data_IF_804204769943
#
_entry.id   IF_804204769943
#
_cell.length_a   1.000
_cell.length_b   1.000
_cell.length_c   1.000
_cell.angle_alpha   90.00
_cell.angle_beta   90.00
_cell.angle_gamma   90.00
#
_symmetry.space_group_name_H-M   'P 1'
#
loop_
_entity.id
_entity.type
_entity.pdbx_description
1 polymer ?
#
# COMPACT_ATOMS: atom_id res chain seq x y z
N UNK A 1 -20.20 -54.37 11.99
CA UNK A 1 -19.65 -53.49 11.39
C UNK A 1 -19.62 -52.62 11.04
N UNK A 2 -20.90 -51.63 10.56
CA UNK A 2 -20.65 -50.75 9.87
C UNK A 2 -21.25 -49.14 10.79
N UNK A 3 -21.16 -48.85 11.66
CA UNK A 3 -21.31 -47.85 13.14
C UNK A 3 -20.48 -46.31 12.76
N UNK A 4 -19.19 -46.77 12.24
CA UNK A 4 -17.90 -45.80 12.76
C UNK A 4 -17.27 -44.77 11.76
N UNK A 5 -18.48 -45.37 10.42
CA UNK A 5 -18.30 -43.69 9.68
C UNK A 5 -18.88 -42.83 9.52
N UNK A 6 -19.68 -42.57 10.05
CA UNK A 6 -20.94 -41.18 10.45
C UNK A 6 -20.62 -40.69 11.64
N UNK A 7 -19.58 -40.57 12.07
CA UNK A 7 -18.65 -39.93 13.33
C UNK A 7 -17.98 -38.66 12.83
N UNK A 8 -17.23 -39.01 11.86
CA UNK A 8 -15.86 -38.31 11.24
C UNK A 8 -16.47 -37.59 10.51
N UNK A 9 -17.58 -37.39 10.06
CA UNK A 9 -18.19 -36.29 8.98
C UNK A 9 -19.13 -35.26 9.48
N UNK A 10 -19.47 -35.28 10.54
CA UNK A 10 -20.17 -34.01 11.31
C UNK A 10 -19.20 -33.29 11.89
N UNK A 11 -17.78 -33.22 12.54
CA UNK A 11 -16.95 -32.57 12.83
C UNK A 11 -16.30 -31.38 11.43
N UNK A 12 -16.09 -32.54 10.74
CA UNK A 12 -15.26 -31.37 9.32
C UNK A 12 -16.35 -30.09 8.88
N UNK A 13 -17.91 -30.60 8.73
CA UNK A 13 -18.76 -30.00 8.18
C UNK A 13 -19.16 -28.67 8.74
N UNK A 14 -18.81 -28.72 10.46
CA UNK A 14 -19.18 -27.92 11.27
C UNK A 14 -17.97 -26.89 11.18
N UNK A 15 -16.86 -27.10 11.32
CA UNK A 15 -15.33 -26.54 10.89
C UNK A 15 -15.35 -25.77 9.78
N UNK A 16 -15.64 -26.22 8.51
CA UNK A 16 -15.76 -26.43 6.99
C UNK A 16 -16.76 -24.89 6.91
N UNK A 17 -17.94 -24.74 8.07
CA UNK A 17 -18.95 -23.51 8.20
C UNK A 17 -18.57 -22.58 8.65
N UNK A 18 -17.86 -22.32 9.72
CA UNK A 18 -17.39 -21.48 10.11
C UNK A 18 -16.30 -20.77 9.26
N UNK A 19 -15.18 -21.69 9.04
CA UNK A 19 -14.47 -21.08 8.04
C UNK A 19 -14.98 -19.66 6.98
N UNK A 20 -16.16 -20.47 6.32
CA UNK A 20 -16.35 -20.02 5.40
C UNK A 20 -17.21 -18.45 5.99
N UNK A 21 -17.86 -18.49 6.95
CA UNK A 21 -18.83 -17.56 7.45
C UNK A 21 -17.21 -16.66 7.64
N UNK A 22 -16.42 -16.99 8.62
CA UNK A 22 -15.34 -15.86 9.04
C UNK A 22 -14.89 -15.69 7.59
N UNK A 23 -14.09 -16.10 6.66
CA UNK A 23 -13.47 -15.65 5.57
C UNK A 23 -14.37 -14.84 4.58
N UNK A 24 -15.76 -14.81 4.91
CA UNK A 24 -16.97 -13.72 4.59
C UNK A 24 -16.90 -12.15 5.08
N UNK A 25 -16.98 -12.73 6.50
CA UNK A 25 -16.72 -11.50 7.49
C UNK A 25 -15.22 -10.85 7.14
N UNK A 26 -14.11 -11.40 7.01
CA UNK A 26 -12.93 -10.83 6.49
C UNK A 26 -12.97 -10.00 5.35
N UNK A 27 -13.38 -10.59 4.53
CA UNK A 27 -13.55 -9.80 2.86
C UNK A 27 -14.71 -8.74 2.60
N UNK A 28 -15.14 -8.57 3.81
CA UNK A 28 -16.62 -7.36 3.89
C UNK A 28 -15.72 -6.38 4.49
N UNK A 29 -15.18 -6.67 5.74
CA UNK A 29 -14.40 -5.50 6.63
C UNK A 29 -12.83 -5.13 6.11
N UNK A 30 -12.54 -5.86 5.02
CA UNK A 30 -10.97 -5.43 4.37
C UNK A 30 -11.46 -5.45 2.55
N UNK A 31 -12.05 -4.80 2.20
CA UNK A 31 -12.35 -5.19 0.40
C UNK A 31 -11.56 -4.75 -0.03
N UNK A 32 -10.62 -3.93 0.36
CA UNK A 32 -9.42 -3.41 -0.56
C UNK A 32 -8.33 -4.29 -1.09
N UNK A 33 -8.35 -6.04 -0.22
CA UNK A 33 -7.83 -7.05 -0.93
C UNK A 33 -8.83 -7.85 -1.51
N UNK A 34 -8.00 -8.20 -3.16
CA UNK A 34 -8.58 -8.78 -4.14
C UNK A 34 -8.86 -10.07 -3.80
N UNK A 35 -7.80 -11.04 -2.43
CA UNK A 35 -8.37 -12.27 -2.22
C UNK A 35 -7.65 -12.29 -1.13
N UNK A 36 -8.31 -13.22 0.13
CA UNK A 36 -7.95 -13.42 1.33
C UNK A 36 -7.92 -14.76 1.28
N UNK A 37 -7.08 -15.61 1.59
CA UNK A 37 -7.00 -17.19 2.07
C UNK A 37 -6.49 -16.74 3.62
N UNK A 38 -7.20 -17.82 4.12
CA UNK A 38 -7.62 -18.17 5.50
C UNK A 38 -7.33 -19.81 5.93
N UNK A 39 -6.05 -19.76 7.26
CA UNK A 39 -6.29 -21.24 7.29
C UNK A 39 -6.04 -21.07 9.23
N UNK A 40 -6.99 -21.96 9.52
CA UNK A 40 -7.46 -22.23 10.89
C UNK A 40 -5.89 -22.92 11.78
N UNK A 41 -5.71 -22.32 13.18
CA UNK A 41 -4.45 -23.15 13.27
C UNK A 41 -4.86 -24.03 14.75
N UNK A 42 -6.08 -23.98 14.82
CA UNK A 42 -6.60 -24.86 15.86
C UNK A 42 -7.75 -25.34 15.39
N UNK A 43 -8.03 -26.51 16.19
CA UNK A 43 -9.27 -27.79 15.51
C UNK A 43 -9.78 -27.26 16.62
N UNK A 44 -11.34 -26.91 16.80
CA UNK A 44 -12.37 -26.75 17.52
C UNK A 44 -12.75 -28.06 18.16
N UNK A 45 -12.96 -28.50 19.62
CA UNK A 45 -13.79 -28.98 20.30
C UNK A 45 -15.22 -29.67 19.74
N UNK A 46 -15.53 -30.76 19.28
CA UNK A 46 -16.57 -31.42 19.12
C UNK A 46 -18.68 -30.54 19.71
N UNK A 47 -18.02 -30.41 20.75
CA UNK A 47 -18.98 -30.02 21.84
C UNK A 47 -18.84 -28.87 21.73
N UNK A 48 -18.11 -27.91 21.32
CA UNK A 48 -18.13 -26.38 21.12
C UNK A 48 -18.88 -25.95 19.78
N UNK A 49 -19.68 -25.19 20.31
CA UNK A 49 -20.44 -24.34 19.02
C UNK A 49 -20.16 -23.18 18.75
N UNK A 50 -19.17 -22.40 17.80
CA UNK A 50 -18.41 -21.28 17.74
C UNK A 50 -19.19 -20.69 16.46
N UNK A 51 -19.45 -19.23 16.74
CA UNK A 51 -20.04 -18.32 15.59
C UNK A 51 -19.66 -17.00 15.82
N UNK A 52 -19.18 -16.49 14.59
CA UNK A 52 -18.74 -14.85 14.12
C UNK A 52 -19.61 -14.28 15.32
N UNK A 53 -19.01 -13.25 16.12
CA UNK A 53 -19.47 -12.52 16.21
C UNK A 53 -19.20 -10.77 15.63
N UNK A 54 -20.44 -10.79 14.78
CA UNK A 54 -20.30 -9.15 14.22
C UNK A 54 -20.69 -8.45 15.19
N UNK A 55 -20.81 -8.15 15.90
CA UNK A 55 -20.71 -6.68 16.36
C UNK A 55 -19.30 -6.31 16.83
N UNK A 56 -18.10 -7.03 17.03
CA UNK A 56 -16.48 -6.42 17.05
C UNK A 56 -15.90 -6.78 15.91
N UNK A 57 -15.16 -5.83 15.35
CA UNK A 57 -14.16 -5.75 14.83
C UNK A 57 -13.35 -6.66 14.33
N UNK A 58 -12.82 -7.41 13.40
CA UNK A 58 -11.86 -8.00 13.10
C UNK A 58 -10.22 -7.21 13.26
N UNK A 59 -9.47 -7.70 14.27
CA UNK A 59 -7.59 -7.32 14.11
C UNK A 59 -6.77 -8.08 12.88
N UNK A 60 -6.28 -6.81 12.06
CA UNK A 60 -5.50 -7.85 10.97
C UNK A 60 -4.16 -7.28 11.24
N UNK A 61 -3.46 -7.81 11.57
CA UNK A 61 -2.10 -7.72 11.04
C UNK A 61 -1.54 -8.90 10.42
N UNK A 62 0.08 -8.61 10.27
CA UNK A 62 1.11 -9.52 9.36
C UNK A 62 0.73 -10.61 9.12
N UNK A 63 0.02 -11.80 8.31
CA UNK A 63 0.05 -13.11 8.45
C UNK A 63 -0.88 -13.29 9.62
N UNK A 64 -1.75 -12.50 10.54
CA UNK A 64 -2.54 -13.30 11.39
C UNK A 64 -4.10 -12.44 11.59
N UNK A 65 -5.24 -12.73 11.15
CA UNK A 65 -6.28 -12.13 11.94
C UNK A 65 -6.81 -12.61 13.05
N UNK A 66 -7.14 -11.94 14.36
CA UNK A 66 -8.04 -12.15 15.51
C UNK A 66 -9.39 -12.26 14.91
N UNK A 67 -10.27 -13.04 15.04
CA UNK A 67 -11.64 -13.16 14.66
C UNK A 67 -12.18 -13.15 16.14
N UNK A 68 -13.16 -12.22 16.57
CA UNK A 68 -13.95 -12.21 17.69
C UNK A 68 -15.30 -13.14 17.32
N UNK A 69 -15.65 -13.94 18.37
CA UNK A 69 -16.25 -15.04 18.22
C UNK A 69 -17.12 -15.03 19.05
N UNK A 70 -18.38 -16.22 19.52
CA UNK A 70 -19.41 -16.41 20.40
C UNK A 70 -19.15 -17.79 20.47
N UNK A 71 -18.61 -18.44 21.67
CA UNK A 71 -18.28 -20.14 22.21
C UNK A 71 -19.37 -20.31 22.69
N UNK A 72 -19.90 -21.47 23.01
CA UNK A 72 -21.35 -22.64 23.42
C UNK A 72 -20.86 -23.74 23.46
N UNK A 73 -20.59 -24.15 24.87
CA UNK A 73 -20.06 -25.33 25.42
C UNK A 73 -21.23 -25.99 26.36
N UNK A 74 -22.34 -26.63 26.02
CA UNK A 74 -23.20 -27.26 26.61
C UNK A 74 -24.14 -26.05 27.13
N UNK A 75 -24.62 -25.42 27.83
CA UNK A 75 -25.50 -24.33 28.33
C UNK A 75 -24.62 -23.08 28.82
N UNK A 76 -23.40 -22.65 28.71
CA UNK A 76 -22.50 -21.52 28.60
C UNK A 76 -22.28 -20.97 27.36
N UNK A 77 -22.55 -19.80 27.26
CA UNK A 77 -22.16 -18.83 26.17
C UNK A 77 -21.67 -17.97 26.70
N UNK A 78 -19.97 -17.72 25.58
CA UNK A 78 -19.22 -16.74 26.15
C UNK A 78 -18.49 -16.43 24.94
N UNK A 79 -18.34 -14.85 25.22
CA UNK A 79 -17.88 -13.80 24.29
C UNK A 79 -15.96 -15.11 24.23
N UNK A 80 -15.66 -14.75 22.86
CA UNK A 80 -14.14 -15.48 22.77
C UNK A 80 -13.19 -14.86 21.41
N UNK A 81 -12.23 -15.47 21.23
CA UNK A 81 -11.26 -14.90 19.66
C UNK A 81 -10.89 -15.81 18.89
N UNK A 82 -10.83 -16.22 18.12
CA UNK A 82 -10.07 -17.11 17.31
C UNK A 82 -8.80 -16.46 16.14
N UNK A 83 -7.68 -17.18 16.70
CA UNK A 83 -6.68 -16.64 16.05
C UNK A 83 -6.52 -17.49 14.52
N UNK A 84 -6.46 -17.31 13.38
CA UNK A 84 -6.69 -17.39 12.07
C UNK A 84 -4.96 -17.05 11.11
N UNK A 85 -4.18 -17.91 10.62
CA UNK A 85 -3.30 -17.45 9.81
C UNK A 85 -3.99 -17.03 8.65
N UNK A 86 -3.39 -15.71 7.91
CA UNK A 86 -3.94 -15.27 6.66
C UNK A 86 -2.71 -14.78 5.53
N UNK A 87 -2.90 -14.72 4.29
CA UNK A 87 -2.68 -14.61 2.94
C UNK A 87 -3.39 -13.42 2.80
N UNK A 88 -3.08 -12.53 2.37
CA UNK A 88 -3.33 -11.33 1.94
C UNK A 88 -2.96 -10.97 0.20
N UNK A 89 -3.98 -10.35 -0.77
CA UNK A 89 -3.46 -10.50 -1.74
C UNK A 89 -4.35 -9.19 -2.09
N UNK A 90 -3.37 -8.73 -2.90
CA UNK A 90 -3.69 -7.33 -3.43
C UNK A 90 -3.54 -6.86 -5.16
N UNK A 91 -3.93 -6.27 -5.89
CA UNK A 91 -3.70 -5.57 -7.03
C UNK A 91 -2.97 -4.72 -7.26
N UNK A 92 -1.47 -4.86 -7.34
CA UNK A 92 -0.64 -3.65 -7.43
C UNK A 92 0.16 -3.51 -8.83
N UNK A 93 0.92 -2.52 -8.44
CA UNK A 93 1.99 -2.32 -10.16
C UNK A 93 3.36 -2.51 -10.10
N UNK A 94 3.91 -3.91 -10.50
CA UNK A 94 4.90 -4.47 -10.90
C UNK A 94 5.84 -4.44 -11.94
N UNK A 95 6.87 -3.79 -11.34
CA UNK A 95 7.76 -3.51 -12.75
C UNK A 95 8.33 -5.01 -13.77
N UNK A 96 7.40 -4.34 -15.32
CA UNK A 96 7.61 -5.41 -16.31
C UNK A 96 9.57 -5.32 -16.60
N UNK A 97 10.06 -4.40 -16.07
CA UNK A 97 11.09 -4.42 -16.76
C UNK A 97 12.43 -4.01 -15.72
N UNK A 98 13.74 -3.95 -15.50
CA UNK A 98 14.84 -3.02 -14.85
C UNK A 98 14.70 -1.87 -15.25
N UNK A 99 13.99 -0.83 -14.05
CA UNK A 99 14.31 0.56 -13.99
C UNK A 99 15.16 0.94 -13.25
N UNK A 100 16.06 2.02 -13.84
CA UNK A 100 17.42 2.53 -13.36
C UNK A 100 17.22 3.62 -12.93
N UNK A 101 18.29 4.22 -11.87
CA UNK A 101 17.93 5.42 -10.57
C UNK A 101 18.22 6.28 -11.59
N UNK A 102 17.06 7.60 -11.22
CA UNK A 102 16.64 8.95 -12.15
C UNK A 102 15.95 8.70 -13.74
N UNK A 103 15.40 7.46 -14.35
CA UNK A 103 14.94 7.46 -15.01
C UNK A 103 13.49 7.58 -15.19
N UNK A 104 12.90 8.58 -15.60
CA UNK A 104 11.40 9.03 -15.72
C UNK A 104 10.27 7.69 -15.72
N UNK A 105 9.31 7.71 -15.11
CA UNK A 105 8.67 6.40 -15.07
C UNK A 105 7.48 6.50 -16.47
N UNK A 106 6.97 5.52 -17.34
CA UNK A 106 5.94 5.47 -17.82
C UNK A 106 5.34 4.34 -17.25
N UNK A 107 3.62 4.58 -17.89
CA UNK A 107 2.73 3.60 -17.44
C UNK A 107 3.10 2.29 -17.82
N UNK A 108 3.74 2.25 -19.00
CA UNK A 108 4.44 0.89 -19.86
C UNK A 108 5.43 -0.21 -18.74
N UNK A 109 5.86 0.70 -18.06
CA UNK A 109 6.89 -0.10 -17.34
C UNK A 109 6.52 -0.94 -16.17
N UNK A 110 5.10 -1.01 -16.19
CA UNK A 110 4.51 -1.39 -15.22
C UNK A 110 3.61 -2.94 -15.72
N UNK A 111 2.95 -3.39 -14.96
CA UNK A 111 2.12 -4.30 -15.08
C UNK A 111 1.04 -4.49 -13.87
N UNK A 112 0.10 -4.78 -14.24
CA UNK A 112 -1.03 -4.84 -12.71
C UNK A 112 -1.03 -6.29 -12.12
N UNK A 113 -0.41 -6.47 -11.66
CA UNK A 113 -0.50 -8.08 -11.06
C UNK A 113 -1.39 -8.30 -9.36
N UNK A 114 -1.84 -9.14 -8.97
CA UNK A 114 -2.23 -9.61 -7.74
C UNK A 114 -1.30 -10.44 -7.13
N UNK A 115 -0.69 -9.97 -6.28
CA UNK A 115 0.34 -10.16 -5.67
C UNK A 115 0.47 -10.47 -3.65
N UNK A 116 0.90 -11.43 -3.45
CA UNK A 116 0.76 -11.47 -1.81
C UNK A 116 1.66 -10.35 -1.04
N UNK A 117 0.92 -9.51 0.18
CA UNK A 117 0.79 -8.35 0.31
C UNK A 117 1.09 -8.89 2.05
N UNK A 118 0.91 -9.95 2.52
CA UNK A 118 1.23 -10.20 3.95
C UNK A 118 2.43 -10.16 4.30
N UNK A 119 3.44 -9.82 3.94
CA UNK A 119 4.36 -9.11 4.73
C UNK A 119 5.27 -8.10 3.94
N UNK A 120 4.47 -7.57 3.01
CA UNK A 120 5.10 -6.46 2.46
C UNK A 120 5.36 -5.69 3.48
N UNK A 121 6.65 -5.37 3.13
CA UNK A 121 7.10 -3.36 3.83
C UNK A 121 7.25 -2.35 3.02
N UNK A 122 6.18 -1.44 3.54
CA UNK A 122 6.37 -0.34 2.73
C UNK A 122 5.10 -0.11 2.10
N UNK A 123 4.88 0.85 1.34
CA UNK A 123 3.73 1.57 0.75
C UNK A 123 3.31 0.96 -0.42
N UNK A 124 2.73 0.66 -0.90
CA UNK A 124 2.69 0.35 -1.89
C UNK A 124 1.81 1.61 -3.38
N UNK A 125 2.52 1.52 -4.41
CA UNK A 125 1.70 3.37 -5.24
C UNK A 125 0.62 2.75 -5.56
N UNK A 126 -0.49 3.47 -5.24
CA UNK A 126 -1.73 3.33 -5.91
C UNK A 126 -1.63 3.53 -7.62
N UNK A 127 -2.70 2.04 -8.02
CA UNK A 127 -3.31 2.05 -9.35
C UNK A 127 -3.01 3.27 -10.46
N UNK A 128 -3.83 4.36 -9.78
CA UNK A 128 -4.68 5.46 -10.17
C UNK A 128 -3.47 6.62 -10.26
N UNK A 129 -2.31 6.44 -9.72
CA UNK A 129 -1.07 7.30 -9.25
C UNK A 129 -0.71 7.96 -10.73
N UNK A 130 -0.54 8.87 -10.55
CA UNK A 130 0.17 9.97 -11.51
C UNK A 130 1.56 9.49 -11.77
N UNK A 131 2.21 8.88 -12.65
CA UNK A 131 3.60 8.57 -12.39
C UNK A 131 4.45 9.60 -12.96
N UNK A 132 4.15 10.48 -14.44
CA UNK A 132 4.31 11.60 -15.55
C UNK A 132 5.55 12.56 -14.47
N UNK A 133 5.12 12.84 -13.48
CA UNK A 133 5.82 13.53 -12.37
C UNK A 133 6.97 13.06 -11.43
N UNK A 134 7.16 12.11 -11.44
CA UNK A 134 8.07 10.87 -10.99
C UNK A 134 9.17 10.25 -11.54
N UNK A 135 10.17 9.98 -11.12
CA UNK A 135 11.37 9.40 -11.38
C UNK A 135 11.81 8.22 -10.67
N UNK A 136 12.28 6.93 -10.57
CA UNK A 136 13.12 6.23 -9.88
C UNK A 136 14.08 7.10 -8.63
N UNK A 137 14.02 6.54 -7.69
CA UNK A 137 14.75 7.41 -6.50
C UNK A 137 16.16 6.60 -6.31
N UNK A 138 15.63 5.27 -6.46
CA UNK A 138 16.50 3.99 -6.43
C UNK A 138 16.39 3.26 -7.36
N UNK A 139 17.20 2.04 -7.80
CA UNK A 139 16.99 0.87 -8.61
C UNK A 139 15.52 0.34 -8.21
N UNK A 140 14.68 -0.55 -9.52
CA UNK A 140 13.56 -1.22 -9.87
C UNK A 140 14.09 -2.69 -10.19
N UNK A 141 13.80 -4.00 -9.75
CA UNK A 141 14.21 -4.77 -10.41
C UNK A 141 12.85 -4.77 -11.03
N UNK A 142 12.84 -6.21 -12.35
CA UNK A 142 11.87 -6.40 -12.91
C UNK A 142 10.70 -7.46 -11.72
N UNK A 143 9.46 -7.66 -12.03
CA UNK A 143 8.77 -8.62 -10.88
C UNK A 143 8.50 -7.68 -9.60
N UNK A 144 9.55 -6.75 -9.42
CA UNK A 144 9.53 -5.63 -8.32
C UNK A 144 8.16 -5.34 -7.77
N UNK A 145 7.17 -4.81 -6.98
CA UNK A 145 6.33 -3.85 -6.73
C UNK A 145 7.05 -2.79 -6.55
N UNK A 146 6.27 -1.65 -7.06
CA UNK A 146 6.35 -0.17 -7.20
C UNK A 146 5.78 0.53 -5.96
N UNK A 147 6.80 1.22 -5.19
CA UNK A 147 6.51 1.60 -4.00
C UNK A 147 6.64 2.88 -3.65
N UNK A 148 6.16 3.61 -3.19
CA UNK A 148 5.83 5.30 -2.57
C UNK A 148 7.28 5.44 -2.42
N UNK A 149 8.25 4.65 -1.26
CA UNK A 149 9.79 5.42 -1.16
C UNK A 149 10.96 5.17 -2.32
N UNK A 150 10.56 4.46 -3.32
CA UNK A 150 11.22 4.36 -4.34
C UNK A 150 10.60 5.52 -5.61
N UNK A 151 10.43 6.51 -5.32
CA UNK A 151 9.17 7.57 -6.21
C UNK A 151 10.17 8.86 -5.77
N UNK A 152 10.44 9.44 -6.60
CA UNK A 152 11.09 10.87 -6.39
C UNK A 152 10.29 11.81 -7.35
N UNK A 153 9.89 13.18 -7.05
CA UNK A 153 9.51 14.10 -7.67
C UNK A 153 10.33 14.74 -8.95
N UNK A 154 10.38 14.65 -10.36
CA UNK A 154 11.10 15.10 -10.98
C UNK A 154 11.27 16.81 -11.16
N UNK A 155 12.52 17.48 -10.56
CA UNK A 155 12.81 18.95 -10.25
C UNK A 155 12.04 19.60 -11.75
N UNK A 156 12.01 20.26 -11.07
CA UNK A 156 11.50 21.28 -12.49
C UNK A 156 12.72 22.45 -12.75
N UNK A 157 13.80 22.54 -11.71
CA UNK A 157 15.13 23.35 -11.55
C UNK A 157 16.74 22.41 -10.66
N UNK A 158 17.48 21.99 -11.62
CA UNK A 158 18.50 21.56 -11.05
C UNK A 158 19.42 21.84 -10.82
N UNK A 159 20.35 21.50 -10.20
CA UNK A 159 21.75 22.21 -9.51
C UNK A 159 22.39 22.69 -11.08
N UNK A 160 22.80 23.83 -11.20
CA UNK A 160 23.64 24.70 -11.86
C UNK A 160 22.69 25.07 -13.31
N UNK A 161 21.16 24.99 -13.33
CA UNK A 161 20.52 25.42 -14.01
C UNK A 161 20.08 27.00 -14.39
N UNK A 162 20.53 27.51 -15.09
CA UNK A 162 20.28 29.04 -15.64
C UNK A 162 18.98 29.29 -15.30
N UNK A 163 18.32 30.11 -14.94
CA UNK A 163 16.87 30.59 -14.92
C UNK A 163 16.55 31.98 -14.76
N UNK A 164 15.53 32.37 -14.94
CA UNK A 164 15.10 34.16 -14.59
C UNK A 164 14.35 34.35 -13.10
N UNK A 165 15.08 35.04 -12.65
CA UNK A 165 14.74 35.02 -11.46
C UNK A 165 13.86 36.88 -11.19
N UNK A 166 12.43 36.84 -11.12
CA UNK A 166 11.56 37.74 -11.22
C UNK A 166 11.24 37.93 -9.42
N UNK A 167 11.19 39.82 -9.45
CA UNK A 167 10.93 40.60 -8.53
C UNK A 167 9.33 41.30 -8.97
N UNK A 168 8.39 41.21 -8.52
CA UNK A 168 6.85 41.86 -8.41
C UNK A 168 6.88 42.65 -7.43
N UNK A 169 7.12 44.05 -7.63
CA UNK A 169 6.32 44.84 -6.53
C UNK A 169 5.74 45.93 -6.94
N UNK A 170 4.01 45.86 -6.98
CA UNK A 170 3.74 47.04 -7.70
C UNK A 170 3.46 46.20 -9.04
N UNK A 171 3.28 47.42 -10.08
CA UNK A 171 3.70 47.64 -11.35
C UNK A 171 4.51 47.10 -11.91
N UNK A 172 5.86 47.10 -10.98
CA UNK A 172 7.58 47.14 -11.67
C UNK A 172 7.74 45.69 -11.64
N UNK A 173 8.10 45.22 -12.63
CA UNK A 173 8.80 44.25 -12.42
C UNK A 173 10.52 43.91 -12.94
N UNK A 174 11.23 43.16 -12.13
CA UNK A 174 12.57 43.38 -12.58
C UNK A 174 13.00 41.86 -12.41
N UNK A 175 13.76 41.55 -13.19
CA UNK A 175 14.14 39.85 -14.48
C UNK A 175 15.54 40.16 -13.88
N UNK A 176 16.19 38.69 -13.69
CA UNK A 176 17.70 39.01 -13.49
C UNK A 176 18.15 37.06 -13.77
N UNK A 177 19.14 37.45 -14.84
CA UNK A 177 19.68 36.03 -14.71
C UNK A 177 20.19 35.59 -13.62
N UNK A 178 20.29 33.96 -13.00
CA UNK A 178 20.92 33.83 -12.26
C UNK A 178 21.16 31.71 -12.36
N UNK A 179 22.05 31.37 -11.19
CA UNK A 179 22.08 29.51 -11.38
C UNK A 179 21.35 29.28 -9.91
N UNK A 180 20.89 28.26 -10.27
CA UNK A 180 20.32 27.56 -9.40
C UNK A 180 21.26 26.61 -8.30
N UNK A 181 21.46 26.90 -6.78
CA UNK A 181 22.24 26.01 -6.70
C UNK A 181 21.72 24.56 -5.67
N UNK A 182 20.38 24.57 -5.52
CA UNK A 182 19.75 23.40 -5.10
C UNK A 182 18.18 23.21 -6.37
N UNK A 183 18.15 22.00 -6.63
CA UNK A 183 17.11 21.09 -6.68
C UNK A 183 15.62 21.59 -6.10
N UNK A 184 14.83 21.99 -7.35
CA UNK A 184 13.44 22.11 -6.60
C UNK A 184 12.35 21.99 -7.60
N UNK A 185 11.44 21.72 -7.23
CA UNK A 185 9.99 21.80 -7.44
C UNK A 185 8.71 22.28 -7.50
N UNK A 186 8.00 22.53 -8.94
CA UNK A 186 6.67 23.99 -8.15
C UNK A 186 6.65 24.10 -7.18
N UNK A 187 6.58 25.16 -6.38
CA UNK A 187 6.59 25.92 -4.94
C UNK A 187 7.39 25.74 -4.06
N UNK A 188 8.79 25.06 -4.50
CA UNK A 188 9.61 25.42 -3.45
C UNK A 188 10.75 26.56 -3.59
N UNK A 189 11.18 26.57 -2.20
CA UNK A 189 11.89 27.73 -2.20
C UNK A 189 13.37 27.74 -1.87
N UNK A 190 14.38 28.01 -3.40
CA UNK A 190 15.33 27.43 -3.36
C UNK A 190 16.21 28.55 -3.73
N UNK A 191 17.66 28.40 -3.80
CA UNK A 191 18.52 29.49 -3.92
C UNK A 191 19.41 29.67 -4.56
N UNK A 192 19.61 30.69 -5.06
CA UNK A 192 20.04 31.19 -6.71
C UNK A 192 21.43 31.94 -6.41
N UNK A 193 22.04 31.47 -7.37
CA UNK A 193 23.41 32.97 -7.21
C UNK A 193 23.11 33.83 -8.53
N UNK A 194 23.17 35.24 -8.46
CA UNK A 194 23.20 36.32 -9.34
C UNK A 194 24.47 37.10 -9.21
N UNK A 195 25.13 37.22 -9.88
CA UNK A 195 26.13 38.36 -9.49
C UNK A 195 26.92 38.12 -8.27
N UNK A 196 27.49 36.95 -7.93
CA UNK A 196 28.28 36.62 -6.99
C UNK A 196 27.19 37.02 -5.40
N UNK A 197 25.71 37.12 -5.33
CA UNK A 197 24.91 37.49 -4.31
C UNK A 197 24.21 36.13 -4.22
N UNK A 198 23.19 35.72 -3.06
CA UNK A 198 22.58 34.59 -3.00
C UNK A 198 21.43 35.26 -2.96
N UNK A 199 20.32 34.73 -3.88
CA UNK A 199 18.85 34.92 -3.83
C UNK A 199 17.92 34.05 -3.31
N UNK A 200 16.65 33.86 -2.54
CA UNK A 200 15.93 33.00 -2.56
C UNK A 200 14.93 33.42 -3.39
N UNK A 201 14.16 32.77 -4.28
CA UNK A 201 13.42 32.34 -5.07
C UNK A 201 12.14 31.32 -4.79
N UNK A 202 11.47 31.56 -5.01
CA UNK A 202 10.17 30.57 -5.14
C UNK A 202 9.78 29.44 -7.01
N UNK A 203 10.24 28.53 -6.68
CA UNK A 203 9.75 28.24 -8.50
C UNK A 203 8.18 28.22 -8.58
N UNK A 204 8.07 29.07 -9.85
CA UNK A 204 6.66 28.92 -10.06
C UNK A 204 6.63 28.01 -11.76
N UNK A 205 5.72 27.54 -11.82
CA UNK A 205 4.88 27.03 -13.44
C UNK A 205 5.55 28.28 -14.62
N UNK A 206 6.58 27.71 -14.89
CA UNK A 206 6.93 28.76 -16.47
C UNK A 206 5.41 27.80 -17.26
N UNK A 207 4.60 28.31 -17.82
CA UNK A 207 3.82 28.56 -19.06
C UNK A 207 4.90 28.99 -19.96
N UNK A 208 5.02 27.76 -21.00
CA UNK A 208 6.00 27.92 -22.11
C UNK A 208 5.07 28.69 -22.92
#
# INVERSE_FOLDING_TARGET
MKLLLFILFNVSVLAQSFEQEALKYLQKQFPEFEKIEMQLQKNFSSDEKIIVDYSRNISLGRGTAIIPVIATKGKKTSSSIVSVKVQLYKKLLVANRNIERKEVLAKSDFETQVVDVTKLNGNPVSLDFLLTDYRIKSFVKKGEILLEEKLEKIPLVSVGDKVNAEVKNGNVTISTEAFARQHGSKGDLIELVSSNKIIKARILMQIK
#
